data_IF_407377274418
#
_entry.id   IF_407377274418
#
_cell.length_a   1.000
_cell.length_b   1.000
_cell.length_c   1.000
_cell.angle_alpha   90.00
_cell.angle_beta   90.00
_cell.angle_gamma   90.00
#
_symmetry.space_group_name_H-M   'P 1'
#
loop_
_entity.id
_entity.type
_entity.pdbx_description
1 polymer ?
#
# COMPACT_ATOMS: atom_id res chain seq x y z
N UNK A 1 1.22 -0.58 -5.12
CA UNK A 1 1.47 -0.78 -6.84
C UNK A 1 2.84 -0.28 -7.11
N UNK A 2 3.86 -0.56 -6.72
CA UNK A 2 4.92 0.06 -6.51
C UNK A 2 5.43 1.27 -8.17
N UNK A 3 5.38 0.82 -8.92
CA UNK A 3 4.99 1.27 -10.39
C UNK A 3 4.36 2.10 -10.64
N UNK A 4 3.11 2.80 -9.55
CA UNK A 4 2.90 3.71 -9.56
C UNK A 4 3.21 5.10 -8.81
N UNK A 5 4.80 4.98 -8.41
CA UNK A 5 5.40 6.17 -7.81
C UNK A 5 5.75 6.19 -6.66
N UNK A 6 4.76 5.69 -5.25
CA UNK A 6 5.21 5.45 -4.10
C UNK A 6 6.02 4.23 -3.53
N UNK A 7 6.85 4.99 -2.89
CA UNK A 7 7.94 4.32 -2.15
C UNK A 7 7.35 2.97 -1.28
N UNK A 8 6.93 1.87 -0.97
CA UNK A 8 5.82 0.89 -0.25
C UNK A 8 6.98 0.31 0.43
N UNK A 9 7.01 0.75 1.95
CA UNK A 9 7.23 0.50 2.82
C UNK A 9 7.08 -1.00 2.95
N UNK A 10 5.55 -1.33 3.17
CA UNK A 10 5.09 -2.45 3.61
C UNK A 10 3.67 -2.79 3.85
N UNK A 11 2.65 -4.36 3.73
CA UNK A 11 1.51 -4.55 4.25
C UNK A 11 1.82 -4.85 5.75
N UNK A 12 0.79 -4.44 6.58
CA UNK A 12 0.74 -5.01 7.97
C UNK A 12 -0.08 -5.12 8.63
N UNK A 13 -0.67 -6.39 9.13
CA UNK A 13 -1.29 -6.59 10.02
C UNK A 13 -1.33 -6.51 11.13
N UNK A 14 -1.68 -6.34 12.73
CA UNK A 14 -1.53 -6.57 13.65
C UNK A 14 -1.74 -8.14 14.17
N UNK A 15 0.01 -8.20 14.68
CA UNK A 15 0.05 -9.43 15.27
C UNK A 15 -0.39 -9.83 16.49
N UNK A 16 -1.31 -9.00 16.67
CA UNK A 16 -2.22 -9.36 18.04
C UNK A 16 -3.15 -8.24 18.12
N UNK A 17 -4.48 -8.04 18.22
CA UNK A 17 -5.07 -7.72 18.15
C UNK A 17 -6.21 -7.56 17.43
N UNK A 18 -6.68 -6.32 16.31
CA UNK A 18 -7.71 -6.66 15.45
C UNK A 18 -7.72 -7.65 13.91
N UNK A 19 -8.22 -8.37 13.88
CA UNK A 19 -7.98 -9.52 12.27
C UNK A 19 -8.61 -8.58 11.32
N UNK A 20 -9.34 -7.24 11.54
CA UNK A 20 -9.93 -6.95 10.50
C UNK A 20 -9.12 -5.44 10.22
N UNK A 21 -8.43 -5.14 10.32
CA UNK A 21 -7.60 -3.94 10.23
C UNK A 21 -6.50 -4.48 9.39
N UNK A 22 -5.76 -3.53 8.51
CA UNK A 22 -4.64 -4.32 7.72
C UNK A 22 -4.02 -2.24 7.15
N UNK A 23 -2.64 -2.08 7.28
CA UNK A 23 -2.21 -1.28 6.94
C UNK A 23 -1.02 -1.04 5.63
N UNK A 24 -1.23 0.26 5.02
CA UNK A 24 -0.41 0.30 4.17
C UNK A 24 0.40 1.53 4.42
N UNK A 25 1.85 1.29 4.39
CA UNK A 25 3.08 2.14 4.51
C UNK A 25 3.43 2.59 3.59
N UNK A 26 3.59 4.14 3.13
CA UNK A 26 4.64 3.97 1.98
C UNK A 26 5.18 5.65 2.27
N UNK A 27 6.64 5.94 1.81
CA UNK A 27 6.45 7.25 1.50
C UNK A 27 6.40 7.95 0.41
N UNK A 28 6.15 9.04 -0.01
CA UNK A 28 5.82 9.95 -0.80
C UNK A 28 6.52 11.20 -0.62
N UNK A 29 7.15 12.02 -1.83
CA UNK A 29 8.04 13.42 -1.49
C UNK A 29 7.16 14.20 -1.03
N UNK A 30 5.94 14.69 -1.05
CA UNK A 30 4.73 15.82 -0.78
C UNK A 30 3.67 15.64 -1.19
N UNK A 31 2.67 16.28 -0.68
CA UNK A 31 1.57 15.92 -1.26
C UNK A 31 0.89 16.49 -2.82
N UNK A 32 1.54 17.16 -3.61
CA UNK A 32 1.43 17.32 -4.38
C UNK A 32 1.80 15.79 -5.83
N UNK A 33 2.95 15.20 -5.60
CA UNK A 33 3.08 13.65 -5.40
C UNK A 33 1.83 12.69 -5.13
N UNK A 34 1.62 12.91 -3.87
CA UNK A 34 0.52 11.92 -3.94
C UNK A 34 -0.77 12.28 -4.42
N UNK A 35 -1.42 13.35 -4.61
CA UNK A 35 -2.36 13.75 -5.64
C UNK A 35 -1.84 13.15 -6.91
N UNK A 36 -0.92 13.26 -7.80
CA UNK A 36 -0.36 12.47 -8.96
C UNK A 36 -0.31 11.22 -8.81
N UNK A 37 0.09 10.33 -7.52
CA UNK A 37 0.29 9.02 -7.70
C UNK A 37 -1.40 8.18 -7.45
N UNK A 38 -2.55 9.20 -7.23
CA UNK A 38 -4.06 8.81 -6.92
C UNK A 38 -4.27 8.51 -8.18
N UNK A 39 -4.24 9.91 -8.93
CA UNK A 39 -4.82 10.13 -10.52
C UNK A 39 -4.37 8.56 -11.35
N UNK A 40 -3.28 8.37 -11.31
CA UNK A 40 -2.08 7.08 -11.29
C UNK A 40 -2.58 5.70 -11.04
N UNK A 41 -3.19 5.54 -9.98
CA UNK A 41 -3.91 4.58 -8.94
C UNK A 41 -5.06 4.55 -9.83
N UNK A 42 -5.64 5.30 -9.68
CA UNK A 42 -7.34 5.42 -10.40
C UNK A 42 -7.23 5.21 -11.69
N UNK A 43 -6.17 5.55 -12.28
CA UNK A 43 -5.91 5.06 -14.03
C UNK A 43 -5.82 3.77 -14.67
N UNK A 44 -4.72 3.22 -13.58
CA UNK A 44 -4.17 1.84 -13.85
C UNK A 44 -5.36 0.30 -13.73
N UNK A 45 -5.14 0.24 -14.82
CA UNK A 45 -6.19 -1.14 -14.58
C UNK A 45 -6.50 -2.47 -14.10
N UNK A 46 -4.74 -2.59 -13.03
CA UNK A 46 -4.38 -3.59 -11.52
C UNK A 46 -5.16 -2.70 -10.59
N UNK A 47 -5.06 -1.57 -10.66
CA UNK A 47 -5.81 -0.73 -9.55
C UNK A 47 -6.96 -0.69 -9.41
N UNK A 48 -7.92 -0.64 -10.42
CA UNK A 48 -9.34 -0.41 -10.86
C UNK A 48 -9.59 -2.16 -10.35
N UNK A 49 -9.26 -3.08 -11.40
CA UNK A 49 -9.59 -4.61 -10.93
C UNK A 49 -9.66 -5.04 -9.18
N UNK A 50 -8.77 -4.37 -8.64
CA UNK A 50 -8.66 -4.46 -7.35
C UNK A 50 -9.78 -4.06 -6.42
N UNK A 51 -9.54 -2.77 -6.83
CA UNK A 51 -10.96 -2.06 -6.41
C UNK A 51 -12.10 -2.37 -6.47
N UNK A 52 -12.41 -2.82 -7.84
CA UNK A 52 -13.76 -3.78 -8.15
C UNK A 52 -13.89 -5.15 -7.42
N UNK A 53 -12.83 -5.95 -7.30
CA UNK A 53 -12.62 -6.88 -6.56
C UNK A 53 -12.79 -6.77 -4.96
N UNK A 54 -12.06 -5.66 -4.54
CA UNK A 54 -12.62 -4.98 -3.11
C UNK A 54 -14.03 -4.58 -2.82
N UNK A 55 -14.72 -4.04 -4.07
CA UNK A 55 -16.06 -3.70 -3.64
C UNK A 55 -16.89 -4.64 -3.51
N UNK A 56 -16.81 -5.70 -4.76
CA UNK A 56 -17.83 -6.59 -4.72
C UNK A 56 -17.61 -8.11 -3.65
N UNK A 57 -16.56 -8.48 -3.37
CA UNK A 57 -16.19 -9.14 -2.48
C UNK A 57 -16.59 -8.16 -0.53
N UNK A 58 -16.43 -6.98 -0.63
CA UNK A 58 -17.13 -6.36 0.77
C UNK A 58 -16.46 -6.60 2.02
N UNK A 59 -14.89 -6.75 1.31
CA UNK A 59 -14.14 -6.72 2.67
C UNK A 59 -13.04 -5.14 2.88
N UNK A 60 -13.30 -4.58 2.23
CA UNK A 60 -12.63 -3.26 2.41
C UNK A 60 -14.54 -2.36 3.04
N UNK A 61 -14.48 -2.45 4.81
CA UNK A 61 -15.34 -1.60 5.51
C UNK A 61 -15.21 -0.32 5.62
N UNK A 62 -14.09 0.29 5.75
CA UNK A 62 -13.24 1.33 5.93
C UNK A 62 -12.01 1.65 5.60
N UNK A 63 -11.68 2.70 4.66
CA UNK A 63 -10.37 3.46 4.66
C UNK A 63 -9.70 4.51 5.25
N UNK A 64 -9.16 3.99 5.97
CA UNK A 64 -8.75 5.62 6.68
C UNK A 64 -7.38 6.13 6.16
N UNK A 65 -6.59 7.30 5.87
CA UNK A 65 -5.59 7.56 5.65
C UNK A 65 -5.00 8.35 6.22
N UNK A 66 -4.04 8.11 7.01
CA UNK A 66 -3.36 9.22 7.87
C UNK A 66 -1.88 9.80 7.31
N UNK A 67 -1.57 11.15 7.26
CA UNK A 67 -0.22 11.35 6.54
C UNK A 67 0.75 11.71 7.85
N UNK A 68 2.26 10.64 8.13
CA UNK A 68 2.58 11.56 8.85
C UNK A 68 4.10 11.58 8.34
N UNK A 69 4.47 12.77 9.69
CA UNK A 69 6.26 13.54 9.36
C UNK A 69 7.30 12.57 9.99
N UNK A 70 8.30 12.05 9.55
CA UNK A 70 9.31 11.46 9.60
C UNK A 70 9.31 12.44 11.28
N UNK A 71 9.37 12.32 12.07
CA UNK A 71 10.02 12.94 13.37
C UNK A 71 11.36 12.93 13.63
N UNK A 72 11.67 11.47 13.62
CA UNK A 72 13.20 10.76 13.93
C UNK A 72 13.43 9.70 13.15
N UNK A 73 14.56 9.07 12.23
CA UNK A 73 14.61 8.66 11.85
C UNK A 73 14.95 7.25 12.45
N UNK A 74 14.63 6.32 11.82
CA UNK A 74 15.62 5.07 12.22
C UNK A 74 16.50 4.55 12.95
N UNK A 75 16.58 4.60 14.25
CA UNK A 75 17.57 4.56 15.51
C UNK A 75 18.64 3.36 15.20
N UNK A 76 18.67 2.45 14.43
CA UNK A 76 19.30 1.15 13.93
C UNK A 76 19.11 1.33 12.26
N UNK A 77 20.32 0.19 11.98
CA UNK A 77 20.64 -0.19 10.48
C UNK A 77 19.62 -0.39 9.99
N UNK A 78 18.91 0.19 8.50
CA UNK A 78 18.25 0.19 7.57
C UNK A 78 18.20 -1.39 7.01
N UNK A 79 17.69 -2.34 7.89
CA UNK A 79 17.16 -3.68 7.03
C UNK A 79 17.09 -3.58 5.38
N UNK A 80 17.54 -3.57 4.54
CA UNK A 80 17.53 -3.92 2.75
C UNK A 80 17.04 -5.40 2.91
N UNK A 81 15.61 -5.17 2.93
CA UNK A 81 15.23 -6.42 2.28
C UNK A 81 14.98 -6.24 0.98
N UNK A 82 15.91 -6.54 0.12
CA UNK A 82 15.70 -7.04 -1.37
C UNK A 82 14.85 -8.09 -1.36
N UNK A 83 13.28 -7.60 -2.11
CA UNK A 83 12.23 -8.31 -2.28
C UNK A 83 12.46 -8.54 -3.63
N UNK A 84 12.71 -9.62 -4.09
CA UNK A 84 12.06 -10.53 -5.21
C UNK A 84 10.69 -10.07 -5.42
N UNK A 85 10.34 -8.90 -6.18
CA UNK A 85 8.51 -9.38 -6.26
C UNK A 85 8.54 -10.15 -7.45
N UNK A 86 8.55 -11.31 -6.70
CA UNK A 86 7.37 -12.50 -7.56
C UNK A 86 6.24 -12.11 -7.28
N UNK A 87 6.17 -11.17 -8.58
CA UNK A 87 4.34 -11.28 -8.79
C UNK A 87 3.91 -12.55 -9.45
N UNK A 88 3.11 -12.99 -8.21
CA UNK A 88 2.60 -14.25 -8.54
C UNK A 88 1.41 -13.98 -9.69
N UNK A 89 1.52 -14.10 -10.59
CA UNK A 89 0.44 -14.52 -12.02
C UNK A 89 -0.45 -15.73 -11.28
N UNK A 90 -1.56 -15.43 -11.75
CA UNK A 90 -2.62 -16.48 -11.73
C UNK A 90 -2.80 -17.80 -10.56
N UNK A 91 -4.23 -16.87 -9.54
CA UNK A 91 -4.51 -18.13 -8.84
C UNK A 91 -5.86 -17.74 -9.52
N UNK A 92 -6.15 -18.17 -10.52
CA UNK A 92 -7.65 -18.62 -11.31
C UNK A 92 -8.06 -19.73 -10.30
N UNK A 93 -9.50 -19.91 -10.37
CA UNK A 93 -10.56 -20.87 -9.80
C UNK A 93 -10.35 -21.27 -7.90
#
# INVERSE_FOLDING_TARGET
IPRCGADLIGYFAPHEGSATTAYAAYSIENLAAYEAYRARLAADPAGKANYDFARREKFILKEDRIFLKLVSGPHGPRQMFHTDVIVKEGIEA
#
